data_IF_624239826423
#
_entry.id   IF_624239826423
#
_cell.length_a   1.000
_cell.length_b   1.000
_cell.length_c   1.000
_cell.angle_alpha   90.00
_cell.angle_beta   90.00
_cell.angle_gamma   90.00
#
_symmetry.space_group_name_H-M   'P 1'
#
loop_
_entity.id
_entity.type
_entity.pdbx_description
1 polymer ?
#
# COMPACT_ATOMS: atom_id res chain seq x y z
N UNK A 1 -0.68 4.41 -7.87
CA UNK A 1 -0.41 3.49 -8.06
C UNK A 1 1.51 3.58 -9.09
N UNK A 2 1.42 4.23 -10.20
CA UNK A 2 2.19 4.69 -11.37
C UNK A 2 3.65 5.55 -10.57
N UNK A 3 2.66 6.76 -9.57
CA UNK A 3 3.67 7.95 -8.78
C UNK A 3 4.81 7.22 -7.74
N UNK A 4 4.17 5.42 -7.00
CA UNK A 4 4.64 5.31 -6.29
C UNK A 4 5.79 4.38 -7.16
N UNK A 5 5.65 4.21 -7.70
CA UNK A 5 6.65 3.15 -8.81
C UNK A 5 7.41 4.03 -9.19
N UNK A 6 7.55 5.33 -9.77
CA UNK A 6 8.28 6.50 -9.84
C UNK A 6 8.82 6.98 -8.74
N UNK A 7 8.43 6.59 -7.19
CA UNK A 7 9.47 6.61 -6.23
C UNK A 7 8.59 8.57 -5.87
N UNK A 8 7.66 8.64 -6.10
CA UNK A 8 7.20 10.08 -5.58
C UNK A 8 6.21 9.99 -4.79
N UNK A 9 5.37 9.40 -4.68
CA UNK A 9 4.63 8.92 -3.47
C UNK A 9 4.21 7.93 -2.90
N UNK A 10 3.78 7.77 -1.74
CA UNK A 10 3.01 6.39 -1.08
C UNK A 10 2.00 5.57 -2.18
N UNK A 11 1.51 4.62 -2.58
CA UNK A 11 0.28 4.45 -2.94
C UNK A 11 -0.31 3.51 -2.26
N UNK A 12 -1.35 3.33 -2.01
CA UNK A 12 -2.26 2.07 -1.67
C UNK A 12 -2.87 1.31 -2.49
N UNK A 13 -2.63 0.28 -2.13
CA UNK A 13 -2.78 -0.78 -2.98
C UNK A 13 -3.33 -2.28 -2.50
N UNK A 14 -4.06 -2.79 -3.62
CA UNK A 14 -4.51 -4.40 -2.69
C UNK A 14 -3.64 -5.16 -2.76
N UNK A 15 -2.89 -5.69 -1.51
CA UNK A 15 -2.11 -6.76 -1.24
C UNK A 15 -1.50 -7.58 -2.61
N UNK A 16 -2.89 -8.42 -2.93
CA UNK A 16 -2.67 -9.65 -4.21
C UNK A 16 -1.87 -8.85 -5.55
N UNK A 17 -2.25 -7.14 -5.74
CA UNK A 17 -1.59 -6.64 -6.78
C UNK A 17 -0.15 -6.30 -6.28
N UNK A 18 0.16 -5.73 -5.36
CA UNK A 18 1.35 -5.01 -4.96
C UNK A 18 2.42 -6.47 -4.71
N UNK A 19 1.99 -7.23 -3.82
CA UNK A 19 2.56 -7.93 -3.41
C UNK A 19 3.64 -8.74 -4.58
N UNK A 20 3.60 -9.07 -5.50
CA UNK A 20 5.03 -8.96 -6.53
C UNK A 20 5.79 -8.17 -7.30
N UNK A 21 5.37 -7.36 -6.80
CA UNK A 21 6.32 -5.61 -6.83
C UNK A 21 6.92 -5.35 -5.42
N UNK A 22 6.67 -6.14 -4.42
CA UNK A 22 7.25 -5.71 -3.39
C UNK A 22 8.41 -6.94 -3.09
N UNK A 23 8.05 -8.50 -3.28
CA UNK A 23 8.79 -9.53 -3.66
C UNK A 23 10.44 -9.25 -4.93
N UNK A 24 9.90 -8.49 -5.71
CA UNK A 24 10.84 -8.13 -6.58
C UNK A 24 11.48 -6.60 -6.48
N UNK A 25 11.48 -5.89 -5.10
CA UNK A 25 12.18 -5.17 -4.76
C UNK A 25 11.62 -4.11 -5.62
N UNK A 26 10.66 -3.88 -6.45
CA UNK A 26 10.17 -2.72 -7.09
C UNK A 26 9.30 -1.78 -6.08
N UNK A 27 8.39 -1.84 -4.91
CA UNK A 27 8.15 -1.14 -4.12
C UNK A 27 8.59 -1.83 -2.46
N UNK A 28 8.51 -0.99 -1.61
CA UNK A 28 8.71 -1.33 0.04
C UNK A 28 7.23 -1.71 0.33
N UNK A 29 6.72 -2.42 1.35
CA UNK A 29 5.88 -1.67 2.39
C UNK A 29 6.10 -1.01 3.83
N UNK A 30 5.82 0.64 3.50
CA UNK A 30 6.58 0.88 4.85
C UNK A 30 5.81 0.67 6.08
N UNK A 31 4.73 0.19 6.60
CA UNK A 31 3.96 -0.10 7.40
C UNK A 31 3.92 -1.39 7.37
N UNK A 32 4.65 -2.34 7.98
CA UNK A 32 3.69 -3.89 8.49
C UNK A 32 2.88 -3.65 9.24
N UNK A 33 2.42 -3.23 10.40
CA UNK A 33 1.35 -2.93 11.13
C UNK A 33 0.21 -2.63 10.39
N UNK A 34 -1.08 -3.95 10.82
CA UNK A 34 -2.36 -3.97 10.54
C UNK A 34 -3.36 -4.19 11.80
N UNK A 35 -4.08 -2.75 11.42
CA UNK A 35 -5.24 -2.76 13.25
C UNK A 35 -6.63 -3.44 11.58
N UNK A 36 -6.91 -4.66 12.20
CA UNK A 36 -8.34 -5.01 11.26
C UNK A 36 -9.88 -4.49 11.93
N UNK A 37 -10.13 -3.64 11.24
CA UNK A 37 -11.18 -2.31 10.84
C UNK A 37 -12.58 -3.46 10.55
N UNK A 38 -12.98 -3.89 11.21
CA UNK A 38 -14.41 -4.46 10.68
C UNK A 38 -15.26 -3.66 10.71
N UNK A 39 -15.63 -2.66 10.98
CA UNK A 39 -16.46 -1.70 11.10
C UNK A 39 -16.91 -0.44 10.74
N UNK A 40 -15.60 0.01 9.86
CA UNK A 40 -14.75 1.39 8.95
C UNK A 40 -15.86 1.36 8.15
N UNK A 41 -16.47 2.25 7.84
CA UNK A 41 -17.83 2.66 6.44
C UNK A 41 -16.71 3.67 5.75
N UNK A 42 -15.37 4.24 6.06
CA UNK A 42 -14.74 4.99 4.95
C UNK A 42 -13.22 5.45 6.31
N UNK A 43 -12.03 5.52 5.28
CA UNK A 43 -10.57 5.71 5.83
C UNK A 43 -10.99 6.75 5.38
N UNK A 44 -10.40 8.20 6.38
CA UNK A 44 -9.66 9.23 6.27
C UNK A 44 -8.34 9.76 5.91
N UNK A 45 -7.60 9.95 4.94
CA UNK A 45 -6.10 9.92 4.91
C UNK A 45 -6.22 11.91 4.25
N UNK A 46 -5.38 12.15 5.56
CA UNK A 46 -4.88 13.67 4.91
C UNK A 46 -4.13 13.88 3.80
#
# INVERSE_FOLDING_TARGET
MQAALAGHDIALGWRRTTQRLIENGELICPVAESLPEHNAIALYTH
#
